data_IF_246011194543
#
_entry.id   IF_246011194543
#
_cell.length_a   1.000
_cell.length_b   1.000
_cell.length_c   1.000
_cell.angle_alpha   90.00
_cell.angle_beta   90.00
_cell.angle_gamma   90.00
#
_symmetry.space_group_name_H-M   'P 1'
#
loop_
_entity.id
_entity.type
_entity.pdbx_description
1 polymer ?
#
# COMPACT_ATOMS: atom_id res chain seq x y z
N UNK A 1 60.45 52.64 5.05
CA UNK A 1 61.32 51.85 4.94
C UNK A 1 61.03 51.48 3.19
N UNK A 2 61.81 51.97 2.42
CA UNK A 2 61.66 51.65 0.61
C UNK A 2 62.53 50.80 0.15
N UNK A 3 61.91 50.08 -1.28
CA UNK A 3 62.59 48.86 -2.28
C UNK A 3 63.75 48.50 -1.82
N UNK A 4 63.93 47.56 -2.33
CA UNK A 4 64.75 46.72 -3.54
C UNK A 4 64.25 45.13 -3.16
N UNK A 5 64.71 43.76 -3.84
CA UNK A 5 65.78 44.08 -5.30
C UNK A 5 64.93 42.85 -6.07
N UNK A 6 65.26 42.90 -7.30
CA UNK A 6 65.31 41.89 -8.57
C UNK A 6 66.46 42.13 -9.19
N UNK A 7 66.95 40.81 -9.67
CA UNK A 7 67.39 40.53 -10.86
C UNK A 7 67.12 39.03 -11.37
N UNK A 8 66.51 38.07 -12.48
CA UNK A 8 66.67 38.67 -14.19
C UNK A 8 67.44 37.07 -14.22
N UNK A 9 66.98 36.85 -15.47
CA UNK A 9 66.74 37.61 -17.13
C UNK A 9 66.31 36.11 -17.71
N UNK A 10 64.92 36.64 -18.53
CA UNK A 10 65.67 36.84 -20.17
C UNK A 10 65.16 36.17 -21.27
N UNK A 11 65.06 36.23 -22.61
CA UNK A 11 64.61 37.19 -23.43
C UNK A 11 63.15 36.60 -24.32
N UNK A 12 62.60 37.64 -24.41
CA UNK A 12 62.55 38.52 -25.93
C UNK A 12 62.85 37.63 -27.38
N UNK A 13 61.79 37.39 -28.66
CA UNK A 13 60.63 38.15 -28.39
C UNK A 13 59.69 38.28 -29.93
N UNK A 14 59.02 39.17 -30.29
CA UNK A 14 58.02 39.79 -30.92
C UNK A 14 57.86 39.22 -32.59
N UNK A 15 57.29 39.93 -33.36
CA UNK A 15 56.41 38.97 -34.61
C UNK A 15 56.76 39.89 -36.26
N UNK A 16 56.48 39.40 -37.21
CA UNK A 16 55.74 40.24 -38.39
C UNK A 16 55.93 39.00 -39.43
N UNK A 17 55.81 38.99 -40.66
CA UNK A 17 54.63 39.24 -41.03
C UNK A 17 53.97 38.54 -42.87
N UNK A 18 53.04 38.81 -43.64
CA UNK A 18 52.20 37.76 -44.25
C UNK A 18 52.98 37.55 -45.66
N UNK A 19 52.77 36.41 -46.18
CA UNK A 19 53.33 36.19 -48.12
C UNK A 19 51.87 35.88 -48.99
N UNK A 20 52.51 36.45 -50.29
CA UNK A 20 51.33 36.78 -51.29
C UNK A 20 51.88 35.58 -52.30
N UNK A 21 50.83 35.37 -52.84
CA UNK A 21 51.10 34.43 -54.27
C UNK A 21 50.36 34.32 -55.21
N UNK A 22 50.47 34.24 -56.55
CA UNK A 22 49.71 34.29 -58.02
C UNK A 22 48.71 33.03 -58.27
N UNK A 23 47.67 33.60 -58.66
CA UNK A 23 46.97 32.65 -59.71
C UNK A 23 47.29 31.63 -60.81
N UNK A 24 46.61 30.77 -61.86
CA UNK A 24 45.36 31.65 -62.39
C UNK A 24 43.76 31.10 -62.68
N UNK A 25 42.65 31.31 -62.70
CA UNK A 25 41.57 31.46 -63.74
C UNK A 25 41.01 29.70 -64.06
N UNK A 26 39.41 29.89 -63.69
CA UNK A 26 38.90 29.24 -64.77
C UNK A 26 37.61 29.63 -64.20
N UNK A 27 36.58 29.81 -65.00
CA UNK A 27 34.91 30.53 -64.98
C UNK A 27 33.60 30.34 -63.84
N UNK A 28 32.79 29.99 -63.73
CA UNK A 28 31.56 30.21 -63.21
C UNK A 28 30.60 31.06 -62.86
N UNK A 29 29.58 31.15 -62.95
CA UNK A 29 28.35 32.26 -63.12
C UNK A 29 28.05 32.54 -61.56
N UNK A 30 28.05 33.87 -61.18
CA UNK A 30 27.64 34.45 -59.50
C UNK A 30 26.46 33.63 -58.62
N UNK A 31 27.23 32.91 -57.84
CA UNK A 31 26.12 32.86 -56.46
C UNK A 31 26.33 33.98 -55.54
N UNK A 32 25.07 34.49 -55.10
CA UNK A 32 24.67 34.78 -54.13
C UNK A 32 24.97 34.30 -52.70
N UNK A 33 26.12 34.18 -52.04
CA UNK A 33 26.08 33.97 -51.01
C UNK A 33 25.28 34.66 -49.80
N UNK A 34 24.28 33.69 -49.23
CA UNK A 34 23.54 33.95 -48.28
C UNK A 34 24.58 33.82 -46.99
N UNK A 35 24.26 34.67 -45.83
CA UNK A 35 25.19 34.32 -44.65
C UNK A 35 24.48 33.28 -44.05
N UNK A 36 25.42 32.13 -43.68
CA UNK A 36 25.24 30.80 -42.07
C UNK A 36 24.51 31.80 -41.11
N UNK A 37 23.47 31.59 -40.80
CA UNK A 37 22.76 31.73 -39.47
C UNK A 37 23.63 31.18 -38.53
N UNK A 38 23.62 31.56 -37.75
CA UNK A 38 24.34 30.97 -36.26
C UNK A 38 23.86 30.21 -35.90
N UNK A 39 24.84 28.51 -35.40
CA UNK A 39 24.43 27.52 -35.02
C UNK A 39 23.56 27.88 -33.24
N UNK A 40 22.76 27.07 -32.98
CA UNK A 40 21.89 27.67 -31.74
C UNK A 40 23.59 26.81 -30.86
N UNK A 41 23.88 28.02 -30.15
CA UNK A 41 24.88 27.45 -28.91
C UNK A 41 24.92 26.75 -28.20
N UNK A 42 25.43 25.21 -27.26
CA UNK A 42 24.85 24.56 -26.29
C UNK A 42 24.67 25.68 -25.01
N UNK A 43 23.46 25.62 -24.59
CA UNK A 43 22.33 26.14 -23.59
C UNK A 43 23.16 25.67 -22.47
N UNK A 44 23.24 26.26 -21.24
CA UNK A 44 24.09 25.73 -20.12
C UNK A 44 23.65 24.63 -19.70
N UNK A 45 24.25 24.03 -19.22
CA UNK A 45 24.08 22.42 -19.10
C UNK A 45 23.17 22.25 -17.68
N UNK A 46 22.47 21.55 -17.62
CA UNK A 46 21.27 21.54 -16.66
C UNK A 46 22.45 20.57 -15.37
N UNK A 47 22.24 21.44 -14.38
CA UNK A 47 23.34 20.10 -13.46
C UNK A 47 22.66 18.31 -13.50
N UNK A 48 23.51 17.82 -13.94
CA UNK A 48 23.37 16.51 -14.47
C UNK A 48 23.03 15.92 -12.85
N UNK A 49 21.63 15.77 -12.42
CA UNK A 49 21.25 15.15 -11.19
C UNK A 49 21.74 13.83 -11.72
N UNK A 50 21.95 12.86 -9.85
CA UNK A 50 22.93 11.57 -10.15
C UNK A 50 22.53 10.66 -11.19
N UNK A 51 22.94 10.27 -12.62
CA UNK A 51 22.49 9.47 -13.20
C UNK A 51 22.96 7.68 -12.58
N UNK A 52 22.13 7.26 -11.47
CA UNK A 52 22.34 5.95 -11.20
C UNK A 52 21.71 5.78 -9.65
N UNK A 53 21.39 6.64 -9.47
CA UNK A 53 20.34 6.10 -8.58
C UNK A 53 18.35 5.70 -9.20
N UNK A 54 18.32 4.53 -8.64
CA UNK A 54 16.86 4.06 -9.15
C UNK A 54 16.05 4.91 -8.04
N UNK A 55 15.14 5.85 -9.31
CA UNK A 55 14.26 6.67 -9.15
C UNK A 55 13.14 6.08 -7.42
N UNK A 56 13.36 6.93 -6.54
CA UNK A 56 12.71 6.24 -4.86
C UNK A 56 10.90 5.64 -5.92
N UNK A 57 10.99 4.59 -5.67
CA UNK A 57 9.39 3.98 -6.08
C UNK A 57 7.92 4.66 -5.89
N UNK A 58 8.40 5.73 -4.94
CA UNK A 58 7.01 6.76 -4.73
C UNK A 58 7.91 7.80 -4.01
N UNK A 59 7.33 9.24 -4.84
CA UNK A 59 7.29 10.48 -4.56
C UNK A 59 7.56 10.83 -3.20
N UNK A 60 8.25 12.10 -2.64
CA UNK A 60 8.81 12.24 -1.68
C UNK A 60 7.54 13.15 -1.01
N UNK A 61 6.08 12.82 -1.19
CA UNK A 61 5.24 13.71 -0.64
C UNK A 61 4.61 13.53 -0.23
N UNK A 62 3.21 13.95 0.61
CA UNK A 62 2.42 13.35 1.37
C UNK A 62 1.15 12.36 0.77
N UNK A 63 1.53 11.18 0.98
CA UNK A 63 0.56 10.32 -0.11
C UNK A 63 -0.87 10.23 -0.19
N UNK A 64 -1.56 10.33 -1.32
CA UNK A 64 -2.84 10.02 -1.50
C UNK A 64 -3.06 8.53 -1.23
N UNK A 65 -4.70 8.21 -1.19
CA UNK A 65 -4.91 7.05 -1.71
C UNK A 65 -4.23 6.10 -3.04
N UNK A 66 -4.61 6.48 -4.02
CA UNK A 66 -4.27 6.21 -4.96
C UNK A 66 -2.78 5.66 -5.26
N UNK A 67 -1.57 6.96 -4.63
CA UNK A 67 -0.20 6.78 -4.50
C UNK A 67 -0.26 5.10 -3.64
N UNK A 68 -1.05 5.36 -1.80
CA UNK A 68 -0.94 4.09 -1.62
C UNK A 68 -0.46 2.30 -2.12
N UNK A 69 -1.90 2.02 -2.87
CA UNK A 69 -2.86 1.18 -3.94
C UNK A 69 -1.33 1.03 -4.77
N UNK A 70 -0.99 1.83 -5.96
CA UNK A 70 -0.17 1.86 -6.48
C UNK A 70 1.14 1.37 -6.34
N UNK A 71 1.61 2.08 -4.94
CA UNK A 71 2.77 1.57 -4.30
C UNK A 71 2.77 0.30 -3.76
N UNK A 72 1.93 -0.22 -2.87
CA UNK A 72 1.70 -1.76 -3.11
C UNK A 72 1.42 -2.81 -3.73
N UNK A 73 0.94 -2.28 -4.71
CA UNK A 73 1.00 -3.03 -5.62
C UNK A 73 2.54 -2.92 -7.02
N UNK A 74 3.12 -1.82 -6.88
CA UNK A 74 4.82 -1.47 -7.12
C UNK A 74 5.65 -2.27 -6.33
N UNK A 75 5.36 -2.08 -5.35
CA UNK A 75 6.29 -3.34 -3.93
C UNK A 75 6.03 -4.69 -4.62
N UNK A 76 5.03 -4.98 -4.65
CA UNK A 76 4.36 -6.74 -4.83
C UNK A 76 5.16 -6.76 -6.33
N UNK A 77 4.84 -5.94 -7.16
CA UNK A 77 5.30 -7.04 -8.65
C UNK A 77 6.83 -6.63 -8.61
N UNK A 78 7.75 -5.82 -7.96
CA UNK A 78 9.16 -5.96 -8.15
C UNK A 78 9.80 -6.86 -7.29
N UNK A 79 9.33 -8.20 -6.70
CA UNK A 79 9.74 -9.33 -5.69
C UNK A 79 8.66 -10.01 -5.28
N UNK A 80 7.29 -10.01 -6.19
CA UNK A 80 6.62 -11.05 -5.64
C UNK A 80 6.88 -12.01 -5.27
N UNK A 81 8.03 -12.43 -5.85
CA UNK A 81 8.68 -14.19 -5.23
C UNK A 81 9.06 -14.46 -3.99
N UNK A 82 9.75 -13.54 -3.50
CA UNK A 82 10.42 -13.19 -2.00
C UNK A 82 9.00 -12.87 -0.93
N UNK A 83 8.39 -11.54 -1.22
CA UNK A 83 7.49 -11.47 -0.26
C UNK A 83 5.86 -12.83 -0.40
N UNK A 84 5.81 -13.78 -1.82
CA UNK A 84 4.69 -14.90 -1.54
C UNK A 84 5.76 -15.88 -0.37
N UNK A 85 6.66 -15.79 -1.11
CA UNK A 85 7.73 -16.87 0.14
C UNK A 85 7.58 -16.97 1.66
N UNK A 86 7.47 -15.95 1.98
CA UNK A 86 7.44 -14.81 2.97
C UNK A 86 5.64 -15.25 3.61
N UNK A 87 4.75 -15.36 2.87
CA UNK A 87 3.56 -15.36 3.01
C UNK A 87 2.70 -16.78 2.90
N UNK A 88 3.11 -17.48 2.08
CA UNK A 88 2.98 -19.02 2.08
C UNK A 88 3.76 -19.46 3.75
N UNK A 89 4.88 -19.35 3.93
CA UNK A 89 5.61 -19.50 5.14
C UNK A 89 4.96 -19.21 6.51
N UNK A 90 4.58 -18.05 6.52
CA UNK A 90 3.91 -17.34 7.68
C UNK A 90 2.41 -17.64 7.70
N UNK A 91 1.94 -16.78 6.86
CA UNK A 91 0.38 -16.62 6.84
C UNK A 91 0.08 -17.88 5.93
N UNK A 92 0.14 -18.76 4.84
CA UNK A 92 -0.35 -19.75 4.14
C UNK A 92 -0.31 -20.94 5.61
N UNK A 93 1.17 -21.36 6.13
CA UNK A 93 1.16 -22.48 6.87
C UNK A 93 -0.42 -22.41 8.76
N UNK A 94 0.28 -21.15 9.16
CA UNK A 94 -0.27 -20.47 9.90
C UNK A 94 -2.31 -21.04 9.84
N UNK A 95 -2.37 -20.30 8.64
CA UNK A 95 -4.09 -20.30 8.27
C UNK A 95 -4.19 -21.84 7.56
N UNK A 96 -3.38 -22.61 7.19
CA UNK A 96 -4.21 -24.04 6.83
C UNK A 96 -3.79 -24.31 8.30
N UNK A 97 -3.31 -24.58 9.22
CA UNK A 97 -3.23 -25.38 10.49
C UNK A 97 -4.40 -24.68 11.14
N UNK A 98 -4.35 -23.33 10.69
CA UNK A 98 -5.64 -23.27 12.09
C UNK A 98 -6.71 -23.31 11.05
N UNK A 99 -7.03 -23.02 9.64
CA UNK A 99 -8.17 -23.92 9.15
C UNK A 99 -8.71 -25.39 9.59
N UNK A 100 -7.31 -26.22 9.21
CA UNK A 100 -7.49 -27.67 9.75
C UNK A 100 -8.14 -28.03 11.35
N UNK A 101 -7.41 -27.20 12.07
CA UNK A 101 -7.86 -26.93 13.46
C UNK A 101 -9.13 -26.86 13.88
N UNK A 102 -9.44 -25.67 13.12
CA UNK A 102 -11.14 -25.47 13.40
C UNK A 102 -12.11 -26.61 12.34
N UNK A 103 -11.94 -27.11 11.61
CA UNK A 103 -12.62 -27.71 10.94
C UNK A 103 -12.67 -29.10 11.88
N UNK A 104 -11.13 -29.93 11.92
CA UNK A 104 -11.57 -31.10 12.81
C UNK A 104 -11.80 -30.85 14.48
N UNK A 105 -11.58 -29.68 14.51
CA UNK A 105 -12.41 -29.00 16.02
C UNK A 105 -13.78 -29.14 16.35
N UNK A 106 -14.57 -28.59 14.91
CA UNK A 106 -15.57 -28.45 14.64
C UNK A 106 -16.43 -29.67 14.60
N UNK A 107 -16.53 -30.34 13.89
CA UNK A 107 -16.23 -31.78 13.51
C UNK A 107 -16.36 -32.59 14.84
N UNK A 108 -15.33 -32.58 15.69
CA UNK A 108 -15.36 -33.60 17.11
C UNK A 108 -16.31 -32.69 18.06
N UNK A 109 -16.53 -31.79 17.99
CA UNK A 109 -17.57 -30.82 18.87
C UNK A 109 -19.18 -31.24 17.94
N UNK A 110 -19.34 -31.34 17.07
CA UNK A 110 -20.65 -31.76 16.55
C UNK A 110 -20.97 -33.34 16.88
N UNK A 111 -20.10 -34.15 16.62
CA UNK A 111 -19.84 -35.44 17.27
C UNK A 111 -19.96 -35.93 18.64
N UNK A 112 -19.71 -35.35 19.41
CA UNK A 112 -20.28 -35.34 20.45
C UNK A 112 -21.39 -34.33 21.08
N UNK A 113 -22.02 -33.23 20.34
CA UNK A 113 -23.24 -32.78 20.25
C UNK A 113 -24.27 -33.96 20.51
N UNK A 114 -24.48 -34.39 18.60
CA UNK A 114 -24.91 -35.47 18.39
C UNK A 114 -24.98 -37.28 19.44
N UNK A 115 -24.03 -37.07 20.14
CA UNK A 115 -23.73 -38.44 20.55
C UNK A 115 -24.49 -38.18 22.23
N UNK A 116 -24.00 -36.79 22.36
CA UNK A 116 -24.98 -36.17 23.90
C UNK A 116 -26.12 -36.64 24.01
N UNK A 117 -27.07 -35.72 22.61
CA UNK A 117 -28.01 -35.94 22.64
C UNK A 117 -29.35 -36.99 22.53
N UNK A 118 -28.63 -37.90 22.42
CA UNK A 118 -29.10 -39.15 21.71
C UNK A 118 -29.05 -40.43 22.99
N UNK A 119 -28.03 -39.90 24.22
CA UNK A 119 -27.48 -40.69 25.43
C UNK A 119 -28.41 -40.03 26.75
N UNK A 120 -29.22 -39.40 26.02
CA UNK A 120 -30.40 -39.03 27.29
C UNK A 120 -30.16 -38.47 28.61
N UNK A 121 -28.84 -38.64 29.03
CA UNK A 121 -28.41 -38.34 30.52
C UNK A 121 -26.87 -37.45 30.42
N UNK A 122 -27.07 -35.90 31.31
CA UNK A 122 -26.04 -35.00 30.99
C UNK A 122 -25.75 -34.32 29.91
N UNK A 123 -26.85 -34.35 28.73
CA UNK A 123 -27.01 -33.74 27.40
C UNK A 123 -26.80 -32.31 28.07
N UNK A 124 -27.41 -31.74 28.91
CA UNK A 124 -27.47 -30.22 28.81
C UNK A 124 -26.05 -29.56 29.40
N UNK A 125 -25.18 -30.89 30.14
CA UNK A 125 -23.85 -29.70 30.79
C UNK A 125 -22.75 -30.15 29.58
N UNK A 126 -22.89 -31.03 28.81
CA UNK A 126 -22.19 -31.41 27.59
C UNK A 126 -22.72 -30.20 26.74
N UNK A 127 -24.16 -30.23 26.21
CA UNK A 127 -24.35 -29.31 25.09
C UNK A 127 -23.59 -27.91 25.46
N UNK A 128 -23.44 -27.63 27.19
CA UNK A 128 -23.30 -26.28 27.36
C UNK A 128 -21.47 -26.49 27.44
N UNK A 129 -21.18 -27.08 27.84
CA UNK A 129 -19.29 -27.54 27.81
C UNK A 129 -19.20 -27.51 26.05
N UNK A 130 -20.19 -27.57 25.46
CA UNK A 130 -19.68 -28.12 24.29
C UNK A 130 -19.82 -26.52 23.51
N UNK A 131 -20.97 -25.67 23.56
CA UNK A 131 -20.95 -24.60 22.96
C UNK A 131 -19.76 -23.42 23.55
N UNK A 132 -19.67 -24.08 24.93
CA UNK A 132 -18.42 -22.58 25.21
C UNK A 132 -17.08 -23.19 24.75
N UNK A 133 -16.67 -24.68 24.25
CA UNK A 133 -15.66 -24.57 23.38
C UNK A 133 -15.76 -24.46 22.10
N UNK A 134 -16.73 -24.50 21.67
CA UNK A 134 -16.82 -23.89 20.23
C UNK A 134 -17.05 -22.31 20.06
N UNK A 135 -17.54 -21.76 21.09
CA UNK A 135 -17.22 -20.42 21.56
C UNK A 135 -16.33 -19.53 21.46
N UNK A 136 -15.29 -20.64 22.62
CA UNK A 136 -13.75 -20.28 22.39
C UNK A 136 -12.93 -20.40 21.70
N UNK A 137 -12.89 -21.56 20.71
CA UNK A 137 -12.35 -21.67 19.58
C UNK A 137 -12.23 -20.92 18.45
N UNK A 138 -13.70 -20.59 18.27
CA UNK A 138 -13.95 -19.27 17.02
C UNK A 138 -13.48 -17.83 17.55
N UNK A 139 -12.99 -17.99 18.28
CA UNK A 139 -11.98 -16.50 18.81
C UNK A 139 -10.97 -17.06 19.10
N UNK A 140 -10.08 -17.56 19.65
CA UNK A 140 -9.10 -18.21 20.34
C UNK A 140 -8.31 -18.33 18.63
N UNK A 141 -8.87 -19.57 17.79
CA UNK A 141 -7.98 -20.06 16.52
C UNK A 141 -7.81 -18.87 15.13
N UNK A 142 -8.96 -18.00 15.22
CA UNK A 142 -8.93 -16.64 14.40
C UNK A 142 -7.94 -16.24 14.42
N UNK A 143 -7.34 -15.55 16.04
CA UNK A 143 -6.95 -14.56 16.93
C UNK A 143 -5.18 -15.28 16.30
N UNK A 144 -5.13 -16.18 17.03
CA UNK A 144 -3.74 -17.11 16.57
C UNK A 144 -3.63 -16.83 15.10
N UNK A 145 -4.52 -17.17 14.39
CA UNK A 145 -3.86 -16.54 13.30
C UNK A 145 -3.31 -15.59 12.37
N UNK A 146 -4.36 -14.16 13.09
CA UNK A 146 -4.09 -12.99 13.12
C UNK A 146 -2.81 -12.94 13.41
N UNK A 147 -2.78 -12.86 14.99
CA UNK A 147 -0.85 -12.55 15.07
C UNK A 147 0.03 -13.19 14.15
N UNK A 148 -0.03 -14.52 13.05
CA UNK A 148 0.65 -15.06 12.80
C UNK A 148 0.84 -14.13 11.76
N UNK A 149 -0.25 -13.60 10.95
CA UNK A 149 0.04 -12.62 9.72
C UNK A 149 0.40 -11.16 10.18
N UNK A 150 -0.07 -11.10 11.48
CA UNK A 150 0.99 -9.57 11.89
C UNK A 150 2.22 -9.49 11.66
N UNK A 151 3.45 -11.14 12.14
CA UNK A 151 4.56 -10.82 11.60
C UNK A 151 5.06 -10.53 10.25
N UNK A 152 3.92 -11.19 8.87
CA UNK A 152 4.36 -10.83 7.24
C UNK A 152 4.47 -9.16 7.18
N UNK A 153 4.05 -8.26 8.05
CA UNK A 153 3.94 -7.02 8.00
C UNK A 153 5.37 -6.38 8.27
N UNK A 154 6.45 -7.00 8.78
CA UNK A 154 7.98 -6.45 9.42
C UNK A 154 8.75 -6.97 8.36
N UNK A 155 8.80 -8.62 7.59
CA UNK A 155 9.37 -8.64 6.43
C UNK A 155 8.97 -7.51 5.36
N UNK A 156 8.01 -7.73 5.04
CA UNK A 156 7.27 -6.38 3.69
C UNK A 156 7.63 -4.89 4.26
N UNK A 157 8.01 -4.63 5.50
CA UNK A 157 8.13 -3.33 6.03
C UNK A 157 9.32 -3.28 5.88
N UNK A 158 10.29 -4.13 5.74
CA UNK A 158 11.68 -4.20 5.38
C UNK A 158 12.35 -4.27 4.26
N UNK A 159 11.36 -4.91 3.05
CA UNK A 159 11.53 -4.58 2.15
C UNK A 159 11.16 -3.13 0.89
N UNK A 160 9.96 -2.65 1.61
CA UNK A 160 9.62 -1.78 1.43
C UNK A 160 10.36 -0.76 1.37
N UNK A 161 11.27 -0.35 2.82
CA UNK A 161 12.74 0.63 3.47
C UNK A 161 13.47 0.42 2.11
N UNK A 162 14.47 -0.75 2.22
CA UNK A 162 15.14 -1.26 1.59
C UNK A 162 14.64 -0.19 -0.09
N UNK A 163 13.22 -0.58 -0.77
CA UNK A 163 13.14 0.21 -2.21
C UNK A 163 13.16 1.66 -2.32
N UNK A 164 12.82 1.88 -1.03
CA UNK A 164 12.82 3.44 -0.98
C UNK A 164 14.15 4.26 -1.05
N UNK A 165 15.09 3.48 -0.64
CA UNK A 165 16.34 4.00 -0.90
C UNK A 165 17.14 3.21 -1.94
N UNK A 166 16.27 2.65 -3.25
CA UNK A 166 16.75 1.91 -4.37
C UNK A 166 17.36 0.88 -4.65
N UNK A 167 17.59 -0.16 -3.20
CA UNK A 167 17.77 -1.07 -2.72
C UNK A 167 17.09 -2.41 -3.22
N UNK A 168 17.37 -3.47 -3.71
CA UNK A 168 16.79 -5.09 -3.61
C UNK A 168 17.18 -5.73 -2.54
N UNK A 169 16.36 -6.03 -1.82
CA UNK A 169 16.39 -7.47 -0.70
C UNK A 169 15.88 -8.62 -1.22
N UNK A 170 17.10 -9.34 -0.88
CA UNK A 170 16.71 -10.86 -0.72
C UNK A 170 15.97 -11.50 0.32
N UNK A 171 15.71 -12.71 0.16
CA UNK A 171 15.04 -13.66 1.53
C UNK A 171 15.97 -13.46 2.90
N UNK A 172 16.99 -13.94 2.97
CA UNK A 172 18.26 -13.91 4.04
C UNK A 172 18.58 -12.35 3.83
N UNK A 173 18.19 -11.53 3.13
CA UNK A 173 18.65 -9.85 3.21
C UNK A 173 17.57 -9.20 4.65
N UNK A 174 16.67 -10.22 3.71
CA UNK A 174 14.96 -9.48 5.10
C UNK A 174 15.46 -9.85 6.14
N UNK A 175 15.73 -11.50 6.32
CA UNK A 175 15.81 -11.62 7.43
C UNK A 175 16.99 -11.34 8.36
N UNK A 176 17.95 -11.00 7.79
CA UNK A 176 19.33 -10.13 8.49
C UNK A 176 19.23 -8.78 8.70
N UNK A 177 18.37 -7.90 8.01
CA UNK A 177 17.76 -6.51 8.56
C UNK A 177 17.05 -6.86 9.63
N UNK A 178 15.86 -8.00 9.81
CA UNK A 178 14.96 -8.45 11.02
C UNK A 178 15.94 -8.64 12.09
N UNK A 179 17.52 -9.40 12.50
CA UNK A 179 17.85 -10.30 12.65
C UNK A 179 18.13 -9.40 14.28
N UNK A 180 17.92 -8.03 14.57
CA UNK A 180 17.94 -7.42 15.93
C UNK A 180 16.40 -6.68 16.01
N UNK A 181 15.82 -6.64 15.07
CA UNK A 181 14.19 -6.30 15.30
C UNK A 181 13.52 -7.25 15.40
N UNK A 182 13.21 -8.90 15.08
CA UNK A 182 12.59 -9.83 15.30
C UNK A 182 11.99 -9.98 16.77
N UNK A 183 12.52 -10.10 17.93
CA UNK A 183 12.22 -10.17 19.07
C UNK A 183 11.06 -9.52 19.48
N UNK A 184 11.64 -7.90 18.87
CA UNK A 184 10.49 -7.30 18.99
C UNK A 184 8.97 -6.73 18.47
N UNK A 185 9.40 -7.42 17.20
CA UNK A 185 7.84 -8.17 17.04
C UNK A 185 7.24 -9.37 17.11
N UNK A 186 8.27 -10.06 17.71
CA UNK A 186 7.52 -11.11 18.92
C UNK A 186 6.94 -10.90 20.19
N UNK A 187 7.47 -9.66 20.27
CA UNK A 187 7.35 -9.32 22.30
C UNK A 187 6.03 -8.48 22.04
N UNK A 188 5.92 -8.00 20.86
CA UNK A 188 4.69 -7.13 20.51
C UNK A 188 3.59 -7.57 20.69
N UNK A 189 3.51 -9.48 19.83
CA UNK A 189 2.65 -10.43 19.61
C UNK A 189 2.09 -10.53 20.70
N UNK A 190 3.25 -11.20 21.72
CA UNK A 190 3.08 -11.58 23.51
C UNK A 190 2.28 -10.19 23.74
N UNK A 191 2.29 -9.03 24.10
CA UNK A 191 1.77 -8.07 24.34
C UNK A 191 0.29 -8.08 24.13
N UNK A 192 0.12 -8.57 22.26
CA UNK A 192 -1.09 -8.33 22.17
C UNK A 192 -2.07 -9.59 22.48
N UNK A 193 -1.41 -10.71 22.71
CA UNK A 193 -1.86 -12.12 23.22
C UNK A 193 -2.55 -11.47 24.46
N UNK A 194 -1.79 -11.07 25.68
CA UNK A 194 -1.91 -10.49 27.25
C UNK A 194 -2.62 -9.59 27.00
N UNK A 195 -3.11 -8.84 26.19
CA UNK A 195 -3.87 -7.30 26.00
C UNK A 195 -5.20 -8.22 25.66
N UNK A 196 -5.10 -9.57 24.64
CA UNK A 196 -6.29 -10.06 24.31
C UNK A 196 -7.13 -11.05 25.36
N UNK A 197 -6.11 -11.44 26.06
CA UNK A 197 -6.44 -12.23 27.45
C UNK A 197 -7.15 -11.44 28.36
N UNK A 198 -6.63 -10.24 28.44
CA UNK A 198 -7.36 -9.54 29.51
C UNK A 198 -8.57 -9.15 29.22
N UNK A 199 -9.11 -8.33 27.78
CA UNK A 199 -9.85 -7.85 27.23
C UNK A 199 -10.95 -9.11 26.99
N UNK A 200 -10.59 -10.79 27.12
CA UNK A 200 -11.78 -11.47 27.23
C UNK A 200 -11.83 -12.15 28.24
N UNK A 201 -11.19 -11.68 29.64
CA UNK A 201 -11.58 -11.96 30.98
C UNK A 201 -12.56 -11.08 31.12
N UNK A 202 -12.23 -9.52 30.99
CA UNK A 202 -13.10 -8.15 30.83
C UNK A 202 -14.52 -8.78 30.62
N UNK A 203 -14.47 -9.30 29.09
CA UNK A 203 -15.36 -9.41 28.06
C UNK A 203 -16.28 -10.50 28.75
N UNK A 204 -15.45 -11.21 29.06
CA UNK A 204 -16.54 -12.93 30.20
C UNK A 204 -16.93 -11.89 31.46
N UNK A 205 -16.40 -11.25 32.42
CA UNK A 205 -17.00 -10.84 33.92
C UNK A 205 -18.43 -10.01 33.36
N UNK A 206 -18.52 -8.70 32.54
CA UNK A 206 -19.23 -8.42 31.66
C UNK A 206 -20.52 -9.19 31.15
N UNK A 207 -20.04 -10.16 30.23
CA UNK A 207 -20.58 -11.09 29.51
C UNK A 207 -21.55 -11.99 31.08
N UNK A 208 -20.90 -12.63 31.64
CA UNK A 208 -21.59 -13.25 33.00
C UNK A 208 -22.33 -12.47 33.97
N UNK A 209 -21.90 -11.37 34.35
CA UNK A 209 -22.90 -10.57 34.99
C UNK A 209 -23.75 -10.27 34.40
N UNK A 210 -23.92 -9.87 33.43
CA UNK A 210 -25.36 -8.77 32.29
C UNK A 210 -26.08 -10.21 32.13
N UNK A 211 -25.83 -10.89 31.91
CA UNK A 211 -26.52 -12.09 31.66
C UNK A 211 -27.10 -13.08 32.39
N UNK A 212 -26.09 -13.50 33.47
CA UNK A 212 -26.71 -14.04 34.88
C UNK A 212 -27.99 -13.32 35.75
N UNK A 213 -28.05 -11.63 35.33
CA UNK A 213 -28.86 -10.55 36.10
C UNK A 213 -29.98 -10.61 35.64
N UNK A 214 -29.99 -10.71 33.77
CA UNK A 214 -30.98 -11.16 32.90
C UNK A 214 -31.86 -12.21 33.08
N UNK A 215 -30.79 -13.36 33.54
CA UNK A 215 -31.68 -14.73 33.85
C UNK A 215 -32.37 -14.50 34.95
N UNK A 216 -31.81 -14.08 36.15
CA UNK A 216 -32.43 -13.88 37.20
C UNK A 216 -33.65 -13.12 37.25
N UNK A 217 -33.65 -12.05 36.62
CA UNK A 217 -34.35 -10.88 36.14
C UNK A 217 -35.87 -11.53 35.39
N UNK A 218 -35.99 -12.31 35.55
CA UNK A 218 -36.83 -13.61 33.68
C UNK A 218 -37.34 -12.43 32.73
N UNK A 219 -36.39 -12.17 32.35
CA UNK A 219 -36.21 -11.26 31.25
C UNK A 219 -36.96 -11.91 29.88
N UNK A 220 -37.56 -11.23 29.34
CA UNK A 220 -37.94 -11.89 27.78
C UNK A 220 -37.17 -11.69 26.97
N UNK A 221 -36.99 -12.55 26.48
CA UNK A 221 -35.81 -13.39 25.37
C UNK A 221 -35.77 -12.48 24.28
N UNK A 222 -36.52 -11.32 23.80
CA UNK A 222 -35.89 -10.09 22.64
C UNK A 222 -34.53 -9.19 23.77
N UNK A 223 -35.07 -8.76 24.85
CA UNK A 223 -34.30 -8.41 25.66
C UNK A 223 -32.87 -9.06 25.61
N UNK A 224 -32.64 -10.05 26.10
CA UNK A 224 -31.42 -11.19 25.65
C UNK A 224 -30.43 -11.60 24.28
N UNK A 225 -31.78 -10.80 23.37
CA UNK A 225 -31.24 -10.98 22.08
C UNK A 225 -30.64 -9.73 21.79
N UNK A 226 -31.08 -8.52 21.94
CA UNK A 226 -30.78 -7.10 22.23
C UNK A 226 -29.20 -7.11 23.19
N UNK A 227 -29.65 -7.72 24.15
CA UNK A 227 -28.17 -7.45 24.73
C UNK A 227 -27.01 -8.12 24.54
N UNK A 228 -27.44 -9.38 23.66
CA UNK A 228 -26.28 -10.09 23.05
C UNK A 228 -25.71 -9.18 21.90
N UNK A 229 -26.56 -8.62 21.13
CA UNK A 229 -26.14 -7.88 20.01
C UNK A 229 -25.48 -6.54 20.35
N UNK A 230 -25.92 -5.84 21.05
CA UNK A 230 -24.88 -5.12 21.58
C UNK A 230 -23.32 -5.25 22.39
N UNK A 231 -23.45 -6.21 23.20
CA UNK A 231 -22.18 -6.59 23.74
C UNK A 231 -21.39 -7.03 22.77
N UNK A 232 -21.58 -8.23 21.80
CA UNK A 232 -20.81 -8.24 20.64
C UNK A 232 -20.36 -7.09 19.70
N UNK A 233 -21.56 -6.18 19.35
CA UNK A 233 -20.99 -4.43 18.64
C UNK A 233 -19.97 -3.60 19.73
N UNK A 234 -20.03 -3.67 20.89
CA UNK A 234 -19.30 -2.85 21.61
C UNK A 234 -18.09 -3.39 21.68
N UNK A 235 -17.91 -4.71 21.74
CA UNK A 235 -16.50 -5.35 21.83
C UNK A 235 -16.28 -5.10 20.67
N UNK A 236 -16.59 -5.39 19.11
CA UNK A 236 -15.93 -5.07 17.78
C UNK A 236 -15.39 -3.74 17.73
N UNK A 237 -16.11 -2.76 18.41
CA UNK A 237 -16.04 -1.41 18.30
C UNK A 237 -14.78 -0.90 19.12
N UNK A 238 -14.21 -1.64 20.12
CA UNK A 238 -13.21 -1.70 21.51
C UNK A 238 -12.23 -1.89 20.17
N UNK A 239 -12.12 -3.38 19.44
CA UNK A 239 -10.92 -4.21 18.93
C UNK A 239 -10.66 -3.47 17.52
N UNK A 240 -11.76 -2.80 16.88
CA UNK A 240 -11.95 -2.21 15.64
C UNK A 240 -10.88 -0.82 15.91
N UNK A 241 -11.29 -0.07 17.24
CA UNK A 241 -11.01 1.60 18.21
C UNK A 241 -8.91 0.90 18.14
N UNK A 242 -8.73 -0.42 18.98
CA UNK A 242 -7.44 -1.09 19.30
C UNK A 242 -6.64 -0.86 17.95
N UNK A 243 -6.97 -1.78 17.51
CA UNK A 243 -6.45 -2.77 15.40
C UNK A 243 -6.11 -1.07 15.02
N UNK A 244 -6.63 -0.27 15.13
CA UNK A 244 -6.85 1.00 14.00
C UNK A 244 -6.03 2.04 15.02
N UNK A 245 -5.10 1.87 15.98
CA UNK A 245 -4.74 2.60 17.03
C UNK A 245 -3.36 2.04 17.07
N UNK A 246 -2.91 1.00 16.78
CA UNK A 246 -1.58 0.23 17.16
C UNK A 246 -1.36 -0.30 15.46
N UNK A 247 -1.95 0.20 14.76
CA UNK A 247 -1.79 -0.70 13.58
C UNK A 247 -0.05 -0.59 12.59
N UNK A 248 -0.02 0.76 13.14
CA UNK A 248 1.41 1.28 12.63
C UNK A 248 2.71 0.75 13.55
N UNK A 249 2.59 0.02 14.68
CA UNK A 249 3.37 -0.45 15.65
C UNK A 249 4.48 -1.45 14.75
N UNK A 250 3.94 -2.42 14.43
CA UNK A 250 4.89 -3.72 13.37
C UNK A 250 5.62 -2.86 12.50
N UNK A 251 5.46 -1.95 11.46
CA UNK A 251 6.00 -0.90 10.22
C UNK A 251 6.84 -0.58 11.01
N UNK A 252 6.47 0.66 12.54
CA UNK A 252 7.42 1.18 12.87
C UNK A 252 9.10 0.66 13.26
N UNK A 253 8.55 -0.89 14.32
CA UNK A 253 9.64 -2.00 14.60
C UNK A 253 10.50 -2.36 13.28
N UNK A 254 10.09 -2.25 12.14
CA UNK A 254 10.32 -2.84 11.13
C UNK A 254 11.62 -2.28 10.30
N UNK A 255 10.63 -0.78 10.43
CA UNK A 255 11.77 0.44 9.66
C UNK A 255 12.99 0.82 10.61
N UNK A 256 12.45 1.14 12.18
CA UNK A 256 12.97 1.84 13.03
C UNK A 256 14.25 1.27 13.81
N UNK A 257 13.62 0.04 14.53
CA UNK A 257 14.31 -1.03 15.04
C UNK A 257 13.69 -0.28 16.15
N UNK A 258 12.38 -0.11 16.72
CA UNK A 258 12.50 0.76 18.03
C UNK A 258 12.01 -0.43 19.09
N UNK A 259 12.32 -0.39 20.74
CA UNK A 259 11.69 -1.06 21.27
C UNK A 259 9.84 -1.21 21.64
N UNK A 260 8.95 -2.42 21.79
CA UNK A 260 7.86 -2.10 21.67
C UNK A 260 6.98 -1.37 22.12
N UNK A 261 7.04 -0.77 23.68
CA UNK A 261 6.29 0.15 23.69
C UNK A 261 6.90 1.65 23.93
N UNK A 262 7.55 1.66 22.89
CA UNK A 262 8.00 3.22 22.29
C UNK A 262 7.38 2.79 20.64
N UNK A 263 7.79 1.64 20.31
CA UNK A 263 6.76 2.20 18.77
C UNK A 263 5.16 2.05 19.18
N UNK A 264 4.28 1.12 19.87
CA UNK A 264 3.00 1.27 20.25
C UNK A 264 2.63 2.92 20.50
N UNK A 265 3.70 3.46 21.55
CA UNK A 265 3.30 4.92 21.86
C UNK A 265 3.42 6.18 20.59
N UNK A 266 4.39 5.55 19.71
CA UNK A 266 4.73 6.42 18.56
C UNK A 266 3.54 6.12 17.43
N UNK A 267 2.52 4.60 17.54
CA UNK A 267 1.62 4.20 16.73
C UNK A 267 0.25 5.09 17.26
N UNK A 268 -0.14 5.41 18.54
CA UNK A 268 -0.95 5.88 19.00
C UNK A 268 -0.85 7.54 18.83
N UNK A 269 0.49 8.73 18.66
CA UNK A 269 0.60 9.39 18.25
C UNK A 269 0.22 9.66 17.01
N UNK A 270 0.88 9.17 16.03
CA UNK A 270 0.58 8.90 14.30
C UNK A 270 -0.89 8.84 14.49
N UNK A 271 -1.68 7.81 15.28
CA UNK A 271 -2.87 7.68 14.83
C UNK A 271 -4.01 8.65 15.13
N UNK A 272 -3.47 9.61 16.76
CA UNK A 272 -4.49 10.37 17.18
C UNK A 272 -5.44 11.32 16.45
N UNK A 273 -4.18 12.48 15.42
CA UNK A 273 -4.11 13.27 14.80
C UNK A 273 -5.21 12.88 13.77
N UNK A 274 -5.66 11.45 12.82
CA UNK A 274 -6.32 10.98 11.59
C UNK A 274 -6.83 9.44 11.92
N UNK A 275 -7.27 9.18 13.00
CA UNK A 275 -7.82 7.69 12.92
C UNK A 275 -8.90 7.78 11.96
N UNK A 276 -9.79 8.65 11.47
CA UNK A 276 -10.93 8.43 10.55
C UNK A 276 -10.30 8.03 9.21
N UNK A 277 -9.41 8.69 8.80
CA UNK A 277 -8.53 8.67 7.87
C UNK A 277 -7.49 7.38 7.87
N UNK A 278 -7.23 6.88 9.13
CA UNK A 278 -6.27 5.77 8.99
C UNK A 278 -7.38 4.53 9.09
N UNK A 279 -8.39 4.75 9.67
CA UNK A 279 -9.74 3.31 9.76
C UNK A 279 -10.64 3.07 8.71
N UNK A 280 -10.77 4.69 7.48
CA UNK A 280 -11.37 4.32 6.83
C UNK A 280 -10.90 3.64 5.43
N UNK A 281 -9.46 4.52 5.06
CA UNK A 281 -8.65 3.30 4.37
C UNK A 281 -8.15 1.96 4.61
N UNK A 282 -8.39 1.37 5.45
CA UNK A 282 -7.89 0.03 6.36
C UNK A 282 -9.16 -0.51 6.18
N UNK A 283 -10.71 0.16 6.01
CA UNK A 283 -11.75 -0.63 5.97
C UNK A 283 -12.34 -0.72 4.76
N UNK A 284 -11.84 0.31 3.75
CA UNK A 284 -11.93 0.41 2.23
C UNK A 284 -10.91 -0.95 1.97
N UNK A 285 -9.47 -1.06 2.41
CA UNK A 285 -8.77 -2.27 1.53
C UNK A 285 -9.24 -3.10 2.29
N UNK A 286 -9.83 -3.76 3.50
CA UNK A 286 -10.67 -5.34 3.56
C UNK A 286 -11.77 -5.38 2.89
N UNK A 287 -12.66 -4.02 2.74
CA UNK A 287 -13.71 -4.36 1.55
C UNK A 287 -13.13 -4.81 0.01
N UNK A 288 -12.26 -4.03 -0.61
CA UNK A 288 -11.77 -4.24 -1.67
C UNK A 288 -11.23 -5.53 -2.06
N UNK A 289 -10.15 -5.98 -0.80
CA UNK A 289 -9.93 -7.74 -0.68
C UNK A 289 -10.83 -8.39 -0.42
N UNK A 290 -11.97 -8.20 0.26
CA UNK A 290 -12.77 -9.22 0.67
C UNK A 290 -13.60 -9.12 -0.39
N UNK A 291 -14.27 -8.46 -1.48
CA UNK A 291 -14.77 -8.57 -2.77
C UNK A 291 -13.93 -9.66 -3.60
N UNK A 292 -12.58 -9.07 -4.02
CA UNK A 292 -12.13 -9.67 -4.54
C UNK A 292 -11.79 -11.52 -4.24
N UNK A 293 -11.29 -11.52 -3.02
CA UNK A 293 -11.59 -12.59 -2.36
C UNK A 293 -13.32 -13.38 -2.68
N UNK A 294 -13.69 -12.95 -2.43
CA UNK A 294 -15.39 -13.66 -2.66
C UNK A 294 -15.39 -14.02 -4.49
N UNK A 295 -15.46 -12.79 -5.33
CA UNK A 295 -14.93 -13.68 -6.47
C UNK A 295 -14.42 -14.42 -6.93
N UNK A 296 -13.15 -14.55 -6.13
CA UNK A 296 -12.19 -15.19 -6.61
C UNK A 296 -12.74 -16.95 -6.46
N UNK A 297 -13.54 -17.15 -4.94
CA UNK A 297 -13.75 -18.19 -4.91
C UNK A 297 -15.25 -18.83 -5.38
N UNK A 298 -15.63 -18.22 -6.14
CA UNK A 298 -16.81 -18.57 -6.78
C UNK A 298 -15.98 -19.82 -8.02
N UNK A 299 -14.96 -19.73 -8.33
CA UNK A 299 -14.78 -21.24 -9.38
C UNK A 299 -14.15 -22.20 -8.55
N UNK A 300 -13.79 -21.99 -7.23
CA UNK A 300 -13.37 -22.97 -6.34
C UNK A 300 -14.97 -23.64 -5.86
N UNK A 301 -15.60 -23.52 -5.71
CA UNK A 301 -17.08 -23.60 -4.70
C UNK A 301 -17.69 -24.25 -6.31
N UNK A 302 -17.76 -23.76 -6.88
CA UNK A 302 -18.30 -24.67 -8.73
C UNK A 302 -17.31 -25.97 -9.16
N UNK A 303 -16.16 -25.60 -8.47
CA UNK A 303 -15.38 -27.08 -8.92
C UNK A 303 -15.51 -28.02 -7.64
N UNK A 304 -15.40 -27.24 -6.65
CA UNK A 304 -15.61 -28.62 -5.68
C UNK A 304 -17.15 -29.03 -5.77
N UNK A 305 -18.34 -28.67 -5.89
CA UNK A 305 -19.43 -29.14 -5.97
C UNK A 305 -19.51 -29.95 -7.61
N UNK A 306 -18.94 -29.61 -8.24
CA UNK A 306 -18.90 -30.44 -9.81
C UNK A 306 -18.05 -31.81 -9.64
N UNK A 307 -16.84 -31.56 -8.88
CA UNK A 307 -15.80 -32.59 -9.32
C UNK A 307 -16.35 -33.59 -7.53
N UNK A 308 -17.05 -33.14 -6.69
CA UNK A 308 -17.43 -33.83 -5.45
C UNK A 308 -18.63 -34.99 -5.62
N UNK A 309 -19.02 -34.86 -6.68
CA UNK A 309 -20.39 -35.36 -6.89
C UNK A 309 -21.61 -35.20 -6.48
N UNK A 310 -21.36 -33.55 -5.72
CA UNK A 310 -22.44 -33.29 -4.87
C UNK A 310 -24.03 -33.03 -5.29
N UNK A 311 -23.86 -32.38 -6.65
CA UNK A 311 -25.14 -32.47 -7.61
C UNK A 311 -26.16 -33.68 -8.07
N UNK A 312 -26.50 -34.32 -6.59
CA UNK A 312 -27.23 -35.31 -6.93
C UNK A 312 -29.02 -34.94 -6.82
N UNK A 313 -29.67 -34.54 -7.96
CA UNK A 313 -31.06 -33.71 -7.79
C UNK A 313 -32.09 -34.54 -7.66
N UNK A 314 -31.49 -36.25 -8.14
CA UNK A 314 -32.20 -37.04 -8.02
C UNK A 314 -32.29 -38.70 -7.80
N UNK A 315 -31.07 -38.30 -6.29
CA UNK A 315 -30.75 -39.31 -5.20
C UNK A 315 -30.87 -40.54 -5.84
N UNK A 316 -30.22 -40.95 -7.11
CA UNK A 316 -30.24 -42.07 -7.64
C UNK A 316 -28.58 -42.64 -8.15
N UNK A 317 -27.87 -42.19 -7.12
CA UNK A 317 -26.28 -42.16 -6.83
C UNK A 317 -26.04 -43.56 -5.28
N UNK A 318 -26.32 -44.25 -5.79
CA UNK A 318 -25.85 -44.84 -4.52
C UNK A 318 -24.13 -44.94 -3.78
N UNK A 319 -23.63 -43.51 -3.72
CA UNK A 319 -22.49 -43.03 -3.42
C UNK A 319 -22.53 -43.39 -2.09
N UNK A 320 -21.54 -44.26 -1.67
CA UNK A 320 -20.99 -44.20 -0.08
C UNK A 320 -20.97 -43.17 0.10
N UNK A 321 -21.20 -42.74 1.43
CA UNK A 321 -21.33 -41.42 2.34
C UNK A 321 -20.01 -40.79 2.97
N UNK A 322 -19.27 -41.42 2.23
CA UNK A 322 -17.71 -40.97 2.58
C UNK A 322 -17.23 -40.04 1.16
N UNK A 323 -16.02 -39.24 1.43
CA UNK A 323 -15.66 -38.16 0.90
C UNK A 323 -14.55 -39.23 -0.14
N UNK A 324 -15.23 -39.66 -1.47
CA UNK A 324 -14.35 -40.28 -2.34
C UNK A 324 -13.17 -39.51 -3.19
N UNK A 325 -12.19 -40.21 -3.19
CA UNK A 325 -11.09 -39.62 -3.72
C UNK A 325 -10.87 -38.37 -4.44
N UNK A 326 -12.12 -38.08 -5.66
CA UNK A 326 -11.81 -36.92 -6.42
C UNK A 326 -12.89 -35.46 -5.34
N UNK A 327 -13.48 -35.81 -4.60
CA UNK A 327 -13.91 -34.92 -3.69
C UNK A 327 -12.56 -34.41 -2.62
N UNK A 328 -11.72 -34.97 -1.99
CA UNK A 328 -11.06 -35.20 -1.04
C UNK A 328 -9.77 -33.93 -2.29
N UNK A 329 -9.68 -34.84 -3.23
CA UNK A 329 -8.97 -33.96 -4.12
C UNK A 329 -9.39 -32.11 -4.36
N UNK A 330 -10.82 -32.26 -4.64
CA UNK A 330 -11.21 -30.96 -4.83
C UNK A 330 -11.09 -30.08 -3.89
N UNK A 331 -11.51 -30.64 -2.31
CA UNK A 331 -11.31 -29.91 -1.37
C UNK A 331 -9.81 -29.58 -1.30
N UNK A 332 -8.56 -30.09 -1.60
CA UNK A 332 -7.60 -29.84 -1.38
C UNK A 332 -6.94 -28.91 -2.10
N UNK A 333 -7.71 -28.91 -3.35
CA UNK A 333 -7.14 -28.08 -4.82
C UNK A 333 -7.99 -26.73 -3.98
N UNK A 334 -9.42 -26.43 -4.15
CA UNK A 334 -9.67 -25.36 -3.29
C UNK A 334 -9.03 -24.73 -2.46
N UNK A 335 -8.89 -25.24 -1.24
CA UNK A 335 -7.81 -25.11 -0.25
C UNK A 335 -6.88 -24.26 -0.22
N UNK A 336 -5.95 -24.95 -1.05
CA UNK A 336 -4.74 -24.40 -1.81
C UNK A 336 -4.80 -23.66 -2.68
N UNK A 337 -5.90 -23.37 -3.59
CA UNK A 337 -6.12 -22.05 -4.05
C UNK A 337 -6.31 -21.01 -3.14
N UNK A 338 -7.24 -21.23 -2.53
CA UNK A 338 -8.02 -19.76 -1.61
C UNK A 338 -6.57 -19.43 -0.48
N UNK A 339 -5.84 -20.29 -0.10
CA UNK A 339 -4.73 -19.93 0.22
C UNK A 339 -3.71 -18.94 -0.43
N UNK A 340 -3.95 -19.64 -2.23
CA UNK A 340 -2.57 -18.29 -2.56
C UNK A 340 -3.27 -17.30 -2.82
N UNK A 341 -4.75 -17.17 -2.61
CA UNK A 341 -5.31 -15.85 -2.71
C UNK A 341 -5.48 -15.12 -1.90
N UNK A 342 -5.12 -15.74 -0.24
CA UNK A 342 -5.23 -14.96 0.76
C UNK A 342 -3.61 -14.85 1.25
N UNK A 343 -2.60 -15.41 0.54
CA UNK A 343 -1.19 -14.60 0.42
C UNK A 343 -0.95 -13.72 -0.28
N UNK A 344 -1.54 -13.32 -1.34
CA UNK A 344 -1.26 -12.45 -2.32
C UNK A 344 -1.99 -11.25 -1.63
N UNK A 345 -3.14 -11.13 -0.93
CA UNK A 345 -4.26 -10.21 -0.34
C UNK A 345 -2.96 -9.88 1.31
N UNK A 346 -2.68 -10.47 2.09
CA UNK A 346 -1.70 -10.41 3.22
C UNK A 346 -0.73 -9.58 3.10
N UNK A 347 0.06 -10.01 1.91
CA UNK A 347 1.25 -9.26 1.17
C UNK A 347 0.89 -7.62 0.79
N UNK A 348 -0.23 -7.41 0.42
CA UNK A 348 -0.59 -6.10 -0.25
C UNK A 348 -0.91 -5.05 1.01
N UNK A 349 -1.97 -6.15 1.70
CA UNK A 349 -2.57 -5.16 3.01
C UNK A 349 -1.15 -4.99 4.13
N UNK A 350 -0.31 -5.89 4.29
CA UNK A 350 0.97 -5.41 5.08
C UNK A 350 1.62 -4.40 4.42
N UNK A 351 1.81 -4.16 2.91
CA UNK A 351 2.52 -3.53 2.07
C UNK A 351 1.60 -1.67 2.46
N UNK A 352 0.52 -1.86 2.33
CA UNK A 352 -0.25 -1.12 2.47
C UNK A 352 -0.37 -0.41 3.71
N UNK A 353 -0.40 -0.74 4.81
CA UNK A 353 0.04 -0.68 6.09
C UNK A 353 1.84 -0.06 6.33
N UNK A 354 1.99 -0.71 5.79
CA UNK A 354 3.29 0.41 5.78
C UNK A 354 3.63 1.74 5.11
N UNK A 355 2.93 1.75 3.45
CA UNK A 355 3.07 2.86 3.22
C UNK A 355 2.38 3.95 4.04
N UNK A 356 1.25 3.66 5.14
CA UNK A 356 0.37 4.35 5.99
C UNK A 356 1.33 4.72 7.13
N UNK A 357 2.29 3.96 7.34
CA UNK A 357 3.21 4.24 8.49
C UNK A 357 3.98 5.49 7.62
N UNK A 358 4.51 5.22 6.28
CA UNK A 358 5.69 6.11 5.75
C UNK A 358 5.19 7.63 5.51
N UNK A 359 3.94 7.66 5.01
CA UNK A 359 3.13 8.87 4.75
C UNK A 359 3.05 9.32 6.22
N UNK A 360 2.43 8.93 7.51
CA UNK A 360 1.98 9.78 8.40
C UNK A 360 3.56 10.40 8.82
N UNK A 361 4.82 9.42 9.08
CA UNK A 361 6.24 9.89 9.06
C UNK A 361 6.31 11.28 8.41
N UNK A 362 6.09 11.10 6.88
CA UNK A 362 6.29 12.21 5.80
C UNK A 362 5.41 13.37 6.36
N UNK A 363 4.30 13.62 6.68
CA UNK A 363 3.55 14.67 7.49
C UNK A 363 3.54 15.03 8.77
N UNK A 364 4.73 13.94 9.61
CA UNK A 364 5.16 14.63 11.20
C UNK A 364 6.36 14.33 11.78
N UNK A 365 7.44 13.73 10.93
CA UNK A 365 8.51 13.96 11.05
C UNK A 365 9.03 14.00 9.95
N UNK A 366 8.97 14.89 8.90
CA UNK A 366 9.62 15.11 8.07
C UNK A 366 10.36 14.07 6.84
N UNK A 367 9.96 12.90 6.87
CA UNK A 367 11.07 11.74 6.91
C UNK A 367 11.07 11.76 5.09
N UNK A 368 10.63 12.74 4.80
CA UNK A 368 10.48 13.50 3.24
C UNK A 368 12.19 13.82 2.78
N UNK A 369 12.72 14.70 4.18
CA UNK A 369 13.55 15.68 4.16
C UNK A 369 14.86 14.76 4.11
N UNK A 370 14.59 13.92 5.09
CA UNK A 370 15.45 13.01 5.40
C UNK A 370 16.05 12.12 4.24
N UNK A 371 15.24 11.36 3.68
CA UNK A 371 15.46 10.16 2.99
C UNK A 371 16.28 11.25 1.71
N UNK A 372 16.09 12.03 1.12
CA UNK A 372 16.53 13.12 0.32
C UNK A 372 18.05 13.54 0.46
N UNK A 373 17.97 13.99 2.27
CA UNK A 373 19.04 14.17 2.30
C UNK A 373 20.31 13.04 2.50
N UNK A 374 19.90 11.87 2.88
CA UNK A 374 20.23 10.75 2.89
C UNK A 374 20.87 10.39 1.03
N UNK A 375 20.01 9.98 0.69
CA UNK A 375 20.35 10.04 -1.19
C UNK A 375 21.44 10.94 -1.53
N UNK A 376 21.45 12.58 -1.09
CA UNK A 376 21.82 13.66 -1.65
C UNK A 376 23.50 13.37 -1.50
N UNK A 377 23.88 13.11 0.12
CA UNK A 377 24.78 12.86 1.20
C UNK A 377 25.47 11.70 1.00
N UNK A 378 25.16 10.66 0.81
CA UNK A 378 25.47 9.14 0.83
C UNK A 378 25.81 8.83 2.24
N UNK A 379 25.60 9.47 3.31
CA UNK A 379 26.14 9.59 4.81
C UNK A 379 25.46 8.06 5.09
N UNK A 380 26.00 7.09 5.74
CA UNK A 380 25.76 5.84 6.28
C UNK A 380 24.90 6.04 7.82
N UNK A 381 23.92 7.04 7.77
CA UNK A 381 23.24 7.40 9.10
C UNK A 381 21.33 6.76 8.22
N UNK A 382 20.90 6.02 9.01
CA UNK A 382 19.88 5.13 8.75
C UNK A 382 18.35 6.45 8.26
N UNK A 383 18.16 6.36 7.29
CA UNK A 383 16.76 8.05 7.24
C UNK A 383 15.79 7.28 7.94
N UNK A 384 15.13 5.76 8.51
CA UNK A 384 14.52 5.53 8.91
C UNK A 384 14.53 5.58 10.72
N UNK A 385 15.87 6.17 11.19
CA UNK A 385 16.06 5.82 12.58
C UNK A 385 15.26 7.09 13.10
N UNK A 386 14.52 6.72 14.76
CA UNK A 386 14.15 7.56 15.66
C UNK A 386 14.58 8.76 15.97
N UNK A 387 13.23 9.87 15.90
CA UNK A 387 14.12 11.26 15.17
C UNK A 387 12.45 11.77 16.25
N UNK A 388 12.89 13.35 16.51
CA UNK A 388 12.10 13.85 17.66
C UNK A 388 11.14 14.36 16.21
N UNK A 389 10.07 15.20 16.70
CA UNK A 389 8.95 15.71 16.11
C UNK A 389 8.95 16.10 15.70
N UNK A 390 9.21 16.97 14.38
CA UNK A 390 9.02 18.46 13.73
C UNK A 390 7.76 18.99 13.30
N UNK A 391 7.28 20.47 13.90
CA UNK A 391 6.76 21.03 13.48
C UNK A 391 6.74 21.68 11.83
N UNK A 392 5.53 21.23 11.40
CA UNK A 392 5.80 22.13 10.13
C UNK A 392 4.62 22.57 9.67
N UNK A 393 4.66 23.45 9.35
CA UNK A 393 3.73 24.50 8.45
C UNK A 393 2.47 23.44 7.99
N UNK A 394 1.24 24.15 7.56
CA UNK A 394 0.08 22.76 7.03
C UNK A 394 1.09 23.02 5.24
N UNK A 395 1.11 21.53 4.81
CA UNK A 395 1.16 21.44 3.63
C UNK A 395 0.37 22.45 2.79
N UNK A 396 0.30 23.41 1.53
CA UNK A 396 -0.65 24.31 1.07
C UNK A 396 -1.21 23.04 0.65
N UNK A 397 -2.29 23.48 0.52
CA UNK A 397 -3.80 23.26 -0.22
C UNK A 397 -3.00 22.46 -1.76
N UNK A 398 -3.46 21.60 -2.32
CA UNK A 398 -3.06 21.41 -3.76
C UNK A 398 -3.51 23.04 -4.21
N UNK A 399 -2.63 23.34 -4.93
CA UNK A 399 -2.34 24.33 -6.11
C UNK A 399 -2.71 22.99 -7.21
N UNK A 400 -3.83 22.68 -7.17
CA UNK A 400 -4.82 22.13 -9.02
C UNK A 400 -4.25 23.19 -9.69
N UNK A 401 -3.04 22.75 -10.30
CA UNK A 401 -2.41 23.62 -11.14
C UNK A 401 -3.54 24.41 -11.84
N UNK A 402 -3.77 25.50 -12.39
CA UNK A 402 -4.70 26.31 -12.68
C UNK A 402 -4.72 26.42 -14.37
N UNK A 403 -5.56 25.21 -14.62
CA UNK A 403 -5.47 24.89 -15.59
C UNK A 403 -4.18 24.71 -16.94
N UNK A 404 -3.14 24.54 -16.19
CA UNK A 404 -2.29 23.98 -17.89
C UNK A 404 -2.70 23.37 -18.87
N UNK A 405 -3.81 24.16 -19.75
CA UNK A 405 -4.03 23.37 -20.72
C UNK A 405 -2.66 23.19 -21.32
N UNK A 406 -1.77 22.07 -21.71
CA UNK A 406 -1.39 21.55 -22.62
C UNK A 406 -1.83 22.14 -23.93
N UNK A 407 -1.85 23.29 -24.38
CA UNK A 407 -1.83 23.82 -25.78
C UNK A 407 -1.02 23.11 -26.77
N UNK A 408 -1.01 21.92 -27.11
CA UNK A 408 -0.74 21.10 -27.83
C UNK A 408 -0.30 21.87 -29.15
N UNK A 409 0.17 22.91 -29.45
CA UNK A 409 0.98 23.60 -30.16
C UNK A 409 1.34 22.09 -31.39
N UNK A 410 0.59 22.18 -31.72
CA UNK A 410 0.29 21.12 -33.10
C UNK A 410 1.26 22.23 -34.15
N UNK A 411 2.75 21.75 -33.77
CA UNK A 411 4.07 22.35 -34.88
C UNK A 411 3.33 21.03 -36.05
N UNK A 412 3.20 21.35 -37.05
CA UNK A 412 2.82 20.58 -38.01
C UNK A 412 4.47 20.11 -38.75
N UNK A 413 4.26 18.64 -38.40
CA UNK A 413 5.99 18.22 -39.02
C UNK A 413 5.72 18.14 -40.40
N UNK A 414 6.83 18.65 -41.38
CA UNK A 414 7.06 18.71 -42.18
C UNK A 414 6.71 17.38 -42.71
N UNK A 415 6.16 17.42 -43.42
CA UNK A 415 5.94 15.69 -44.02
C UNK A 415 6.92 15.08 -45.20
N UNK A 416 8.19 14.25 -44.68
CA UNK A 416 9.33 13.98 -45.52
C UNK A 416 8.33 12.61 -46.30
N UNK A 417 7.83 12.94 -47.87
CA UNK A 417 7.39 12.44 -49.12
C UNK A 417 8.64 11.71 -49.17
N UNK A 418 8.60 10.40 -48.93
CA UNK A 418 9.13 8.93 -49.79
C UNK A 418 8.55 9.14 -50.79
N UNK A 419 9.86 9.15 -52.19
CA UNK A 419 9.25 8.83 -53.37
C UNK A 419 9.16 7.30 -53.88
N UNK A 420 7.57 6.49 -53.75
CA UNK A 420 7.13 5.66 -54.31
C UNK A 420 7.00 4.40 -52.54
N UNK A 421 5.38 4.96 -52.66
CA UNK A 421 4.68 3.48 -52.86
C UNK A 421 3.23 4.09 -53.55
N UNK A 422 2.47 3.12 -53.67
CA UNK A 422 1.44 3.09 -54.45
C UNK A 422 0.38 3.08 -53.69
N UNK A 423 -1.33 3.80 -53.78
CA UNK A 423 -2.45 3.62 -52.90
C UNK A 423 -2.88 1.92 -53.34
N UNK A 424 -3.69 1.49 -52.50
CA UNK A 424 -5.21 1.56 -53.01
C UNK A 424 -6.10 1.72 -51.57
N UNK A 425 -7.33 2.61 -51.61
CA UNK A 425 -9.18 2.46 -51.42
C UNK A 425 -8.92 2.13 -50.10
N UNK A 426 -9.72 3.27 -49.41
CA UNK A 426 -10.43 3.01 -48.27
C UNK A 426 -12.32 3.14 -48.23
N UNK A 427 -12.97 2.40 -47.75
CA UNK A 427 -14.19 2.81 -48.11
C UNK A 427 -15.07 3.65 -46.69
N UNK A 428 -15.64 4.33 -46.39
CA UNK A 428 -16.71 4.62 -45.32
C UNK A 428 -16.63 4.73 -44.21
N UNK A 429 -16.00 5.63 -43.12
CA UNK A 429 -16.38 6.08 -42.21
C UNK A 429 -18.09 6.63 -42.50
N UNK A 430 -19.36 6.19 -41.56
CA UNK A 430 -20.54 7.03 -41.45
C UNK A 430 -20.63 7.81 -40.81
N UNK A 431 -21.30 9.02 -40.89
CA UNK A 431 -21.86 9.71 -39.93
C UNK A 431 -22.76 9.44 -38.25
N UNK A 432 -22.24 9.48 -37.04
CA UNK A 432 -23.92 9.49 -36.51
C UNK A 432 -23.61 11.01 -35.83
N UNK A 433 -23.82 12.22 -35.83
CA UNK A 433 -24.90 13.16 -35.04
C UNK A 433 -24.04 13.68 -34.01
N UNK A 434 -23.71 15.30 -34.11
CA UNK A 434 -23.77 16.38 -32.63
C UNK A 434 -25.20 16.71 -32.25
N UNK A 435 -25.33 16.12 -31.50
CA UNK A 435 -26.36 16.83 -29.83
C UNK A 435 -26.07 18.58 -30.04
N UNK A 436 -27.18 19.55 -30.59
CA UNK A 436 -27.51 21.09 -30.38
C UNK A 436 -27.20 21.40 -28.90
N UNK A 437 -26.32 22.94 -28.99
CA UNK A 437 -26.27 23.74 -27.56
C UNK A 437 -26.99 25.03 -28.23
N UNK A 438 -27.62 25.45 -27.51
CA UNK A 438 -28.74 27.42 -27.89
C UNK A 438 -28.08 28.00 -26.54
N UNK A 439 -27.53 29.28 -27.68
CA UNK A 439 -28.22 30.46 -27.04
C UNK A 439 -26.83 30.87 -26.08
N UNK A 440 -26.52 32.36 -26.96
CA UNK A 440 -25.84 33.41 -26.35
C UNK A 440 -27.08 34.33 -26.13
N UNK A 441 -26.69 34.86 -24.95
CA UNK A 441 -27.17 36.41 -25.04
C UNK A 441 -26.39 37.48 -24.12
N UNK A 442 -25.94 38.49 -24.55
CA UNK A 442 -25.65 39.87 -24.74
C UNK A 442 -26.26 40.98 -23.71
N UNK A 443 -25.21 41.58 -22.81
CA UNK A 443 -25.50 42.50 -22.57
C UNK A 443 -24.17 43.24 -22.42
N UNK A 444 -24.27 44.61 -22.45
CA UNK A 444 -22.91 45.56 -22.39
C UNK A 444 -22.68 46.33 -22.03
N UNK A 445 -20.97 46.72 -22.34
CA UNK A 445 -20.18 47.77 -21.67
C UNK A 445 -20.58 49.07 -20.72
N UNK A 446 -19.74 49.42 -19.53
CA UNK A 446 -19.64 51.10 -19.17
C UNK A 446 -18.30 50.48 -18.50
N UNK A 447 -17.95 52.04 -18.22
CA UNK A 447 -16.35 52.16 -18.42
C UNK A 447 -15.71 52.58 -16.90
N UNK A 448 -14.47 52.55 -16.36
CA UNK A 448 -14.51 53.24 -15.47
C UNK A 448 -14.11 54.91 -15.51
N UNK A 449 -13.10 55.52 -14.25
CA UNK A 449 -12.13 54.92 -14.00
C UNK A 449 -12.25 55.75 -12.52
N UNK A 450 -11.45 55.37 -11.48
CA UNK A 450 -10.96 56.04 -10.33
C UNK A 450 -9.94 55.77 -9.49
N UNK A 451 -9.03 56.52 -9.32
CA UNK A 451 -7.90 56.31 -8.58
C UNK A 451 -8.07 57.60 -7.13
N UNK A 452 -7.85 56.74 -5.94
CA UNK A 452 -7.54 57.74 -4.79
C UNK A 452 -6.70 57.03 -3.54
N UNK A 453 -5.09 57.29 -3.48
CA UNK A 453 -4.81 57.42 -2.21
C UNK A 453 -4.75 58.11 -0.84
N UNK A 454 -3.50 57.93 -0.44
CA UNK A 454 -3.96 57.18 1.00
C UNK A 454 -3.77 58.26 2.52
N UNK A 455 -4.11 58.11 3.47
CA UNK A 455 -3.76 58.38 5.02
C UNK A 455 -4.08 57.19 5.78
N UNK A 456 -3.53 57.24 7.13
CA UNK A 456 -2.68 57.96 7.79
C UNK A 456 -3.15 58.64 9.76
N UNK A 457 -2.35 57.29 10.08
CA UNK A 457 -1.95 57.47 11.63
C UNK A 457 -3.58 57.64 12.44
N UNK A 458 -3.37 56.45 13.23
CA UNK A 458 -3.58 56.66 14.60
C UNK A 458 -3.57 55.09 14.73
#
# INVERSE_FOLDING_TARGET
>A
MSDWHTPGGGQQGAPTPPASGPGPLSGGPPRFSVPPLPAPGPGPGRPGGPSGGSRPVIPLRPLGLGDVLAGAFTVFRRNARVLLLWSVLLSGVLGLLSTLASTFGQQALQSRMFSALDGGSGADSVVAGTLTLTALLSVVLPFLAYLGRGFLVAPVAADTGQRVLGRRATFRGLWALLAGRRWSVVAWMLVQIGAGVVLAILAGLVFFGVFAAMGAADSGAGWFVLALVLFVLGIGVVVVWLATRFVLTVPTIALEGRPVFAAAAQSWRLTRGAFWRTFGILLLVQLMFGFAASIASIPLTIGAVLIGGTFDPLGQTGGTSGAGTGAVIAIVVGSLLAIAVQCITDVLSASITTFLAIDRRIRTEALDQRIASHLDSGQPTDPFAPSEPVARPPWPPQQQWGGQQWQAQQQPWPAQQWPGQQQPWQPGQQQQQQPWQPGQQQQPWQQGPGQAPPNGSA
#
